data_IF_366276188692
#
_entry.id   IF_366276188692
#
_cell.length_a   1.000
_cell.length_b   1.000
_cell.length_c   1.000
_cell.angle_alpha   90.00
_cell.angle_beta   90.00
_cell.angle_gamma   90.00
#
_symmetry.space_group_name_H-M   'P 1'
#
loop_
_entity.id
_entity.type
_entity.pdbx_description
1 polymer ?
#
# COMPACT_ATOMS: atom_id res chain seq x y z
N UNK A 1 5.83 -24.76 11.34
CA UNK A 1 6.86 -25.18 10.45
C UNK A 1 7.45 -22.96 10.98
N UNK A 2 8.36 -23.56 11.66
CA UNK A 2 9.21 -22.77 12.60
C UNK A 2 10.25 -21.65 12.10
N UNK A 3 10.69 -20.34 13.21
CA UNK A 3 10.96 -19.26 12.30
C UNK A 3 12.32 -19.46 12.22
N UNK A 4 12.79 -20.10 11.31
CA UNK A 4 14.34 -20.62 10.93
C UNK A 4 14.99 -20.26 9.58
N UNK A 5 13.98 -19.46 9.09
CA UNK A 5 13.93 -19.16 7.52
C UNK A 5 14.55 -17.26 7.93
N UNK A 6 14.54 -16.58 9.38
CA UNK A 6 14.53 -15.43 9.00
C UNK A 6 16.13 -14.87 9.56
N UNK A 7 16.86 -14.09 8.52
CA UNK A 7 17.84 -13.66 9.13
C UNK A 7 18.31 -12.92 10.56
N UNK A 8 19.38 -13.28 11.05
CA UNK A 8 19.62 -12.72 12.51
C UNK A 8 20.09 -11.28 12.53
N UNK A 9 19.68 -9.93 11.69
CA UNK A 9 20.38 -9.03 12.15
C UNK A 9 18.67 -8.53 12.76
N UNK A 10 18.90 -8.33 13.90
CA UNK A 10 18.21 -7.46 15.31
C UNK A 10 18.19 -6.02 14.80
N UNK A 11 17.07 -5.37 14.57
CA UNK A 11 17.17 -4.03 14.61
C UNK A 11 16.93 -3.67 15.51
N UNK A 12 17.96 -2.43 16.48
CA UNK A 12 17.51 -1.58 17.75
C UNK A 12 16.01 -0.91 17.75
N UNK A 13 14.79 -1.31 18.18
CA UNK A 13 13.98 -0.76 18.20
C UNK A 13 12.34 -1.16 17.78
N UNK A 14 12.86 -2.90 17.95
CA UNK A 14 11.64 -3.63 17.62
C UNK A 14 11.37 -4.19 19.16
N UNK A 15 10.10 -4.45 19.59
CA UNK A 15 9.18 -4.76 20.63
C UNK A 15 9.61 -5.92 20.20
N UNK A 16 10.10 -7.35 21.53
CA UNK A 16 9.94 -8.43 21.24
C UNK A 16 8.62 -8.80 21.67
N UNK A 17 8.03 -9.78 21.09
CA UNK A 17 6.48 -10.51 20.87
C UNK A 17 6.78 -11.18 22.86
N UNK A 18 6.12 -10.42 23.72
CA UNK A 18 5.43 -11.47 24.42
C UNK A 18 4.52 -12.21 24.42
N UNK A 19 4.65 -13.85 25.02
CA UNK A 19 3.61 -14.65 24.45
C UNK A 19 2.88 -15.65 25.61
N UNK A 20 2.05 -14.53 26.53
CA UNK A 20 1.14 -15.05 27.10
C UNK A 20 0.20 -14.53 27.27
N UNK A 21 -1.17 -15.41 27.19
CA UNK A 21 -2.75 -14.68 27.12
C UNK A 21 -3.05 -13.68 26.25
N UNK A 22 -3.08 -13.86 25.23
CA UNK A 22 -3.82 -12.85 24.01
C UNK A 22 -4.87 -13.66 23.26
N UNK A 23 -5.84 -13.95 22.92
CA UNK A 23 -6.49 -14.41 21.33
C UNK A 23 -5.71 -13.97 20.11
N UNK A 24 -4.37 -14.74 19.82
CA UNK A 24 -4.18 -14.39 18.24
C UNK A 24 -4.83 -14.08 17.20
N UNK A 25 -5.61 -13.07 17.09
CA UNK A 25 -6.23 -13.02 15.66
C UNK A 25 -5.66 -13.14 14.49
N UNK A 26 -6.07 -14.53 14.08
CA UNK A 26 -5.26 -15.17 12.94
C UNK A 26 -5.08 -14.47 11.88
N UNK A 27 -5.85 -13.40 11.46
CA UNK A 27 -5.71 -12.42 10.55
C UNK A 27 -4.59 -11.16 10.32
N UNK A 28 -4.31 -10.70 11.95
CA UNK A 28 -3.62 -9.64 12.36
C UNK A 28 -2.26 -10.57 12.45
N UNK A 29 -2.35 -11.60 12.70
CA UNK A 29 -0.99 -12.32 12.92
C UNK A 29 -0.05 -12.86 11.43
N UNK A 30 -1.16 -13.62 10.28
CA UNK A 30 -0.63 -13.88 8.88
C UNK A 30 -0.32 -12.05 8.13
N UNK A 31 -0.95 -11.18 8.64
CA UNK A 31 -0.68 -9.91 8.00
C UNK A 31 0.65 -8.99 8.34
N UNK A 32 1.04 -9.13 9.70
CA UNK A 32 2.11 -8.94 9.87
C UNK A 32 3.61 -9.78 9.68
N UNK A 33 3.09 -10.93 9.59
CA UNK A 33 4.05 -12.10 9.12
C UNK A 33 4.13 -11.75 7.62
N UNK A 34 3.48 -10.89 6.54
CA UNK A 34 3.30 -11.18 5.26
C UNK A 34 4.00 -9.44 5.41
N UNK A 35 3.69 -8.69 6.18
CA UNK A 35 4.33 -7.38 6.10
C UNK A 35 5.93 -7.82 6.05
N UNK A 36 6.59 -8.61 6.88
CA UNK A 36 7.78 -8.71 7.68
C UNK A 36 8.24 -9.07 6.53
N UNK A 37 8.08 -10.07 5.55
CA UNK A 37 8.22 -10.96 4.22
C UNK A 37 8.71 -9.48 3.04
N UNK A 38 7.54 -8.76 3.23
CA UNK A 38 7.51 -7.41 2.32
C UNK A 38 8.79 -6.65 2.20
N UNK A 39 9.22 -6.33 3.75
CA UNK A 39 10.15 -5.41 4.39
C UNK A 39 11.54 -6.12 3.41
N UNK A 40 11.23 -7.62 4.03
CA UNK A 40 12.71 -8.09 3.22
C UNK A 40 12.34 -8.40 1.42
N UNK A 41 11.58 -7.42 0.98
CA UNK A 41 11.03 -7.48 -0.48
C UNK A 41 11.15 -9.00 -0.86
N UNK A 42 10.79 -9.74 -0.12
CA UNK A 42 10.43 -11.24 -0.41
C UNK A 42 8.85 -11.39 -1.12
N UNK A 43 8.54 -10.69 -2.17
CA UNK A 43 7.03 -10.39 -2.40
C UNK A 43 6.19 -11.43 -2.30
N UNK A 44 6.91 -12.68 -3.35
CA UNK A 44 6.08 -13.88 -3.26
C UNK A 44 5.34 -14.52 -1.73
N UNK A 45 6.49 -14.85 -0.88
CA UNK A 45 5.68 -14.55 0.31
C UNK A 45 5.13 -14.29 1.07
N UNK A 46 5.34 -12.69 1.20
CA UNK A 46 4.31 -11.66 1.37
C UNK A 46 2.78 -11.56 0.98
N UNK A 47 2.67 -12.16 -0.22
CA UNK A 47 1.58 -12.46 -1.27
C UNK A 47 1.02 -13.30 -0.86
N UNK A 48 1.74 -14.90 -0.16
CA UNK A 48 0.98 -15.90 0.15
C UNK A 48 0.40 -15.47 1.65
N UNK A 49 1.13 -15.04 2.68
CA UNK A 49 0.52 -14.60 3.90
C UNK A 49 -0.59 -14.18 3.94
N UNK A 50 -0.87 -12.45 2.84
CA UNK A 50 -1.73 -11.78 2.86
C UNK A 50 -3.20 -12.72 2.13
N UNK A 51 -2.58 -13.66 1.67
CA UNK A 51 -3.97 -14.32 0.77
C UNK A 51 -4.53 -15.39 1.48
N UNK A 52 -3.70 -16.02 2.94
CA UNK A 52 -4.06 -16.63 3.81
C UNK A 52 -5.17 -15.99 4.99
N UNK A 53 -4.10 -14.32 4.94
CA UNK A 53 -5.30 -13.79 5.64
C UNK A 53 -6.45 -12.74 5.17
N UNK A 54 -6.54 -13.02 3.93
CA UNK A 54 -8.13 -12.56 2.92
C UNK A 54 -8.97 -13.61 3.21
N UNK A 55 -8.56 -14.77 3.53
CA UNK A 55 -9.52 -15.97 3.64
C UNK A 55 -10.14 -16.46 5.14
N UNK A 56 -9.49 -15.64 5.78
CA UNK A 56 -9.84 -15.47 7.45
C UNK A 56 -10.91 -13.70 6.91
N UNK A 57 -10.12 -12.98 6.53
CA UNK A 57 -11.13 -12.01 6.75
C UNK A 57 -11.14 -11.20 5.97
N UNK A 58 -12.34 -11.32 4.68
CA UNK A 58 -12.27 -10.74 3.50
C UNK A 58 -12.12 -9.42 3.63
N UNK A 59 -12.18 -8.52 2.67
CA UNK A 59 -11.78 -7.09 2.88
C UNK A 59 -11.35 -6.18 4.15
N UNK A 60 -10.46 -7.43 4.83
CA UNK A 60 -9.84 -6.41 6.06
C UNK A 60 -8.81 -5.57 5.43
N UNK A 61 -9.14 -4.37 5.61
CA UNK A 61 -8.50 -3.08 4.87
C UNK A 61 -6.98 -2.68 4.97
N UNK A 62 -6.38 -3.05 6.59
CA UNK A 62 -4.62 -3.15 6.43
C UNK A 62 -4.29 -4.39 5.38
N UNK A 63 -5.00 -5.07 5.39
CA UNK A 63 -4.48 -6.42 4.34
C UNK A 63 -4.52 -6.13 2.97
N UNK A 64 -5.52 -5.82 2.81
CA UNK A 64 -5.71 -5.33 1.01
C UNK A 64 -4.94 -4.28 0.71
N UNK A 65 -4.52 -2.86 1.64
CA UNK A 65 -3.86 -2.05 1.32
C UNK A 65 -1.94 -2.87 1.24
N UNK A 66 -1.86 -3.38 2.43
CA UNK A 66 -0.34 -3.93 1.74
C UNK A 66 -0.20 -4.97 0.90
N UNK A 67 -1.46 -5.45 0.75
CA UNK A 67 -1.03 -6.77 -0.30
C UNK A 67 -1.18 -5.59 -1.56
N UNK A 68 -1.73 -4.03 -2.35
CA UNK A 68 -1.83 -3.32 -3.14
C UNK A 68 -0.14 -2.86 -3.32
N UNK A 69 0.26 -2.92 -1.89
CA UNK A 69 1.57 -1.98 -1.74
C UNK A 69 2.55 -3.35 -2.28
N UNK A 70 2.61 -4.35 -1.97
CA UNK A 70 3.60 -5.30 -2.14
C UNK A 70 3.02 -5.71 -3.65
N UNK A 71 2.09 -5.32 -4.72
CA UNK A 71 2.12 -5.47 -5.63
C UNK A 71 2.35 -4.43 -6.27
N UNK A 72 2.57 -3.50 -6.26
CA UNK A 72 3.47 -1.85 -6.80
C UNK A 72 3.96 -1.86 -6.42
N UNK A 73 5.30 -2.44 -5.58
CA UNK A 73 6.61 -2.70 -5.33
C UNK A 73 7.30 -3.88 -5.97
N UNK A 74 6.34 -5.04 -6.40
CA UNK A 74 6.65 -5.82 -7.44
C UNK A 74 6.39 -5.36 -9.02
N UNK A 75 6.43 -4.49 -8.79
CA UNK A 75 5.76 -3.95 -10.50
C UNK A 75 4.66 -4.28 -11.37
N UNK A 76 3.94 -4.99 -10.50
CA UNK A 76 2.34 -5.56 -10.76
C UNK A 76 1.39 -4.81 -10.36
N UNK A 77 1.47 -3.41 -11.29
CA UNK A 77 0.42 -2.07 -10.71
C UNK A 77 -0.83 -2.81 -11.41
N UNK A 78 -1.47 -3.35 -12.58
CA UNK A 78 -2.46 -3.96 -12.74
C UNK A 78 -3.13 -4.59 -11.54
N UNK A 79 -2.71 -5.30 -10.83
CA UNK A 79 -2.81 -5.88 -9.52
C UNK A 79 -2.95 -5.18 -8.40
N UNK A 80 -2.31 -4.13 -8.24
CA UNK A 80 -2.32 -3.29 -7.18
C UNK A 80 -3.22 -2.43 -7.85
N UNK A 81 -3.50 -1.90 -8.52
CA UNK A 81 -4.98 -1.16 -9.21
C UNK A 81 -6.19 -1.71 -8.54
N UNK A 82 -5.92 -2.90 -9.12
CA UNK A 82 -7.83 -3.96 -9.03
C UNK A 82 -8.02 -3.90 -7.34
N UNK A 83 -7.03 -4.17 -6.74
CA UNK A 83 -7.06 -4.41 -5.05
C UNK A 83 -7.53 -2.94 -4.69
N UNK A 84 -6.73 -1.72 -4.92
CA UNK A 84 -6.97 -0.27 -4.97
C UNK A 84 -8.31 0.37 -4.69
N UNK A 85 -8.90 -0.10 -5.99
CA UNK A 85 -10.30 0.24 -6.39
C UNK A 85 -11.26 -0.47 -5.36
N UNK A 86 -11.10 -1.72 -5.81
CA UNK A 86 -12.35 -2.69 -4.56
C UNK A 86 -12.10 -2.23 -3.41
N UNK A 87 -10.85 -1.62 -2.55
CA UNK A 87 -10.77 -1.40 -1.56
C UNK A 87 -11.16 0.51 -1.29
N UNK A 88 -11.44 1.11 -2.58
CA UNK A 88 -12.22 2.30 -2.13
C UNK A 88 -13.78 1.96 -2.15
N UNK A 89 -14.39 0.85 -2.72
CA UNK A 89 -15.74 0.19 -3.15
C UNK A 89 -16.25 -0.06 -1.63
N UNK A 90 -15.26 -0.84 -0.71
CA UNK A 90 -15.26 -1.39 0.60
C UNK A 90 -15.33 -0.55 1.67
N UNK A 91 -14.76 0.43 1.38
CA UNK A 91 -14.20 1.27 2.65
C UNK A 91 -13.91 2.67 1.96
N UNK A 92 -14.97 3.47 1.90
CA UNK A 92 -15.25 4.51 1.17
C UNK A 92 -14.19 5.79 1.43
N UNK A 93 -14.11 5.88 2.77
CA UNK A 93 -14.01 6.58 3.78
C UNK A 93 -13.28 6.06 5.19
N UNK A 94 -11.83 5.35 5.13
CA UNK A 94 -10.66 5.21 5.85
C UNK A 94 -9.77 5.85 6.38
N UNK A 95 -9.71 5.61 7.45
CA UNK A 95 -8.16 6.57 8.08
C UNK A 95 -7.37 6.85 7.09
N UNK A 96 -6.68 5.95 6.60
CA UNK A 96 -5.88 5.71 5.56
C UNK A 96 -6.03 6.23 4.00
N UNK A 97 -7.04 6.82 3.79
CA UNK A 97 -7.50 7.36 2.00
C UNK A 97 -6.54 8.12 1.64
N UNK A 98 -5.49 8.77 2.29
CA UNK A 98 -5.20 9.71 1.89
C UNK A 98 -3.65 8.87 0.74
N UNK A 99 -3.09 7.98 1.97
CA UNK A 99 -2.30 7.25 1.54
C UNK A 99 -2.66 6.24 0.50
N UNK A 100 -4.27 6.08 0.03
CA UNK A 100 -4.23 5.00 -1.13
C UNK A 100 -4.54 5.40 -2.06
N UNK A 101 -5.59 6.99 -2.21
CA UNK A 101 -5.31 7.62 -3.47
C UNK A 101 -4.44 8.15 -4.09
N UNK A 102 -3.17 8.73 -3.40
CA UNK A 102 -1.58 8.59 -3.61
C UNK A 102 -1.14 7.57 -3.70
N UNK A 103 -1.17 6.35 -3.50
CA UNK A 103 -0.69 4.79 -4.13
C UNK A 103 -1.54 4.28 -5.64
N UNK A 104 -2.59 4.96 -5.60
CA UNK A 104 -3.44 4.90 -6.71
C UNK A 104 -3.34 5.27 -8.09
N UNK A 105 -2.82 6.88 -7.54
CA UNK A 105 -2.28 7.75 -8.59
C UNK A 105 -0.86 7.37 -9.27
N UNK A 106 -0.04 6.77 -8.07
CA UNK A 106 1.42 6.15 -8.65
C UNK A 106 1.35 4.87 -9.44
N UNK A 107 0.38 4.04 -8.98
CA UNK A 107 -0.22 2.39 -9.70
C UNK A 107 0.03 2.96 -11.21
N UNK A 108 -1.54 4.01 -11.19
CA UNK A 108 -1.88 4.28 -12.49
C UNK A 108 -1.19 5.18 -13.71
N UNK A 109 0.00 6.08 -12.95
CA UNK A 109 1.01 6.38 -13.98
C UNK A 109 1.74 5.72 -14.66
N UNK A 110 2.63 4.94 -13.43
CA UNK A 110 3.53 3.31 -13.58
C UNK A 110 2.93 2.88 -14.55
N UNK A 111 1.58 2.37 -14.67
CA UNK A 111 0.95 1.67 -15.74
C UNK A 111 0.26 2.71 -16.91
N UNK A 112 0.82 3.88 -17.23
CA UNK A 112 0.93 4.61 -18.25
C UNK A 112 -0.52 5.56 -18.39
N UNK A 113 -1.37 5.09 -17.39
CA UNK A 113 -2.89 5.69 -17.62
C UNK A 113 -2.71 7.29 -16.72
N UNK A 114 -2.04 7.72 -17.37
CA UNK A 114 -1.98 9.58 -16.44
C UNK A 114 -3.10 10.09 -16.52
N UNK A 115 -4.25 10.37 -16.87
CA UNK A 115 -5.43 10.62 -17.12
C UNK A 115 -5.92 10.35 -15.21
N UNK A 116 -6.08 8.81 -15.24
CA UNK A 116 -6.57 8.45 -13.79
C UNK A 116 -5.80 8.68 -12.94
N UNK A 117 -4.70 8.89 -13.09
CA UNK A 117 -3.42 9.23 -12.22
C UNK A 117 -3.50 10.44 -11.61
N UNK A 118 -3.67 11.36 -12.39
CA UNK A 118 -4.00 13.23 -12.36
C UNK A 118 -5.66 13.28 -11.71
N UNK A 119 -6.57 12.10 -11.96
CA UNK A 119 -7.66 12.19 -11.32
C UNK A 119 -7.56 12.11 -9.74
N UNK A 120 -6.49 11.19 -9.16
CA UNK A 120 -6.49 10.64 -7.71
C UNK A 120 -5.31 11.39 -7.24
N UNK A 121 -4.72 12.55 -7.88
CA UNK A 121 -3.80 13.39 -7.20
C UNK A 121 -4.82 14.39 -7.26
N UNK A 122 -5.68 14.68 -8.03
CA UNK A 122 -6.40 16.01 -7.28
C UNK A 122 -7.59 15.74 -6.22
N UNK A 123 -8.27 15.16 -6.27
CA UNK A 123 -8.77 13.99 -5.10
C UNK A 123 -8.17 14.16 -3.39
N UNK A 124 -6.64 13.89 -4.02
CA UNK A 124 -5.75 13.82 -2.92
C UNK A 124 -5.54 15.10 -2.31
N UNK A 125 -5.93 16.15 -3.36
CA UNK A 125 -4.96 17.22 -2.77
C UNK A 125 -6.22 18.20 -2.36
N UNK A 126 -7.71 17.60 -2.88
CA UNK A 126 -8.67 18.33 -2.60
C UNK A 126 -8.83 18.24 -0.87
N UNK A 127 -8.54 16.59 -0.27
CA UNK A 127 -8.71 15.97 1.10
C UNK A 127 -7.85 16.70 1.74
N UNK A 128 -6.50 16.56 1.49
CA UNK A 128 -5.27 17.30 2.15
C UNK A 128 -4.18 18.28 1.57
N UNK A 129 -4.39 19.19 1.79
CA UNK A 129 -3.54 20.40 0.43
C UNK A 129 -2.10 20.58 0.76
N UNK A 130 -1.95 19.58 2.06
CA UNK A 130 -0.49 19.95 2.46
C UNK A 130 0.17 18.74 1.45
N UNK A 131 -0.02 17.78 0.79
CA UNK A 131 0.06 16.42 -0.04
C UNK A 131 0.69 17.31 -0.92
N UNK A 132 0.23 18.58 -1.51
CA UNK A 132 0.76 19.01 -2.62
C UNK A 132 1.81 19.11 -3.11
N UNK A 133 3.11 19.44 -1.74
CA UNK A 133 4.73 19.27 -2.08
C UNK A 133 5.06 18.03 -1.89
N UNK A 134 4.36 17.06 -1.23
CA UNK A 134 4.86 15.54 -1.33
C UNK A 134 4.68 15.15 -2.58
N UNK A 135 3.49 15.10 -3.14
CA UNK A 135 2.80 14.69 -4.62
C UNK A 135 4.23 15.42 -6.03
N UNK A 136 4.54 16.77 -5.46
CA UNK A 136 5.14 17.57 -6.38
C UNK A 136 6.58 16.65 -6.44
N UNK A 137 7.06 16.73 -5.49
CA UNK A 137 8.36 16.21 -5.14
C UNK A 137 8.82 14.61 -5.27
N UNK A 138 7.60 13.68 -5.93
CA UNK A 138 7.92 12.45 -6.57
C UNK A 138 8.07 12.09 -7.53
N UNK A 139 9.26 11.73 -7.74
CA UNK A 139 9.55 11.18 -8.87
C UNK A 139 8.76 10.44 -10.21
N UNK A 140 7.99 9.49 -9.46
CA UNK A 140 6.62 8.92 -9.75
C UNK A 140 5.71 9.76 -11.24
N UNK A 141 5.67 10.78 -10.70
CA UNK A 141 4.82 12.06 -11.44
C UNK A 141 5.83 12.89 -12.15
N UNK A 142 7.00 12.77 -12.20
CA UNK A 142 7.85 13.49 -13.10
C UNK A 142 7.15 13.57 -14.37
N UNK A 143 6.70 12.66 -14.87
CA UNK A 143 6.03 12.28 -16.43
C UNK A 143 4.95 13.09 -16.54
N UNK A 144 4.07 13.90 -15.56
CA UNK A 144 3.56 14.83 -15.37
C UNK A 144 3.77 15.58 -15.44
N UNK A 145 4.62 16.00 -15.32
CA UNK A 145 5.41 17.91 -15.21
C UNK A 145 4.62 18.39 -16.23
N UNK A 146 4.93 18.05 -17.87
CA UNK A 146 4.63 18.24 -18.93
C UNK A 146 3.17 18.69 -18.77
N UNK A 147 2.18 18.54 -18.17
CA UNK A 147 0.67 18.41 -18.06
C UNK A 147 0.47 19.64 -17.74
N UNK A 148 -0.60 20.70 -17.86
CA UNK A 148 -0.80 21.76 -17.42
C UNK A 148 -1.60 21.56 -16.39
N UNK A 149 -3.05 20.37 -16.32
CA UNK A 149 -3.40 20.34 -15.43
C UNK A 149 -2.55 20.13 -14.03
N UNK A 150 -1.71 19.50 -14.40
CA UNK A 150 -0.82 18.69 -13.26
C UNK A 150 0.42 19.99 -12.98
N UNK A 151 0.74 21.12 -13.26
CA UNK A 151 1.58 22.06 -13.23
C UNK A 151 0.24 23.21 -12.28
N UNK A 152 -1.10 23.41 -12.58
CA UNK A 152 -1.75 23.82 -12.04
C UNK A 152 -2.19 23.48 -10.53
N UNK A 153 -2.40 21.85 -10.48
CA UNK A 153 -2.77 21.41 -9.58
C UNK A 153 -1.79 21.22 -8.16
N UNK A 154 -0.24 21.36 -8.76
CA UNK A 154 0.92 21.66 -7.76
C UNK A 154 1.72 22.57 -7.48
N UNK A 155 1.35 23.79 -8.10
CA UNK A 155 1.78 25.48 -7.98
C UNK A 155 0.99 25.85 -6.59
#
# INVERSE_FOLDING_TARGET
RTLEELPKKIVPGTVPLQTTEVFINPNAALNRKGELFAQYKMYKRAIAMYSLASRVRPNHLPTMLNTAMVYYNSENYGKAISILERLLLSHPNHENILTHRILLAQAYVKSNNRGKGLKNIAIAIKMNPTAKTSIRNNPVFESLNEISEYKKLTE
#
